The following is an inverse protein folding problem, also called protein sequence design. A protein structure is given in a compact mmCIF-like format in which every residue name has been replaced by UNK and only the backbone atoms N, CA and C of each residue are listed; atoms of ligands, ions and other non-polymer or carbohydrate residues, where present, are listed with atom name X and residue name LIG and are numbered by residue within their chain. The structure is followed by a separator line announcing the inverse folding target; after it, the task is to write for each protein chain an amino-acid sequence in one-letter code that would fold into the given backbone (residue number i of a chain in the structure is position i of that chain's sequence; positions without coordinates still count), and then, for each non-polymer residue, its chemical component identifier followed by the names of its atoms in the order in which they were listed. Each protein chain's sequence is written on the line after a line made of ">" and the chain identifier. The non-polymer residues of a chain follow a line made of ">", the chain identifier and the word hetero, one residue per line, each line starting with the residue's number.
data_IF_181808992732
#
_entry.id   IF_181808992732
#
_cell.length_a   1.000
_cell.length_b   1.000
_cell.length_c   1.000
_cell.angle_alpha   90.00
_cell.angle_beta   90.00
_cell.angle_gamma   90.00
#
_symmetry.space_group_name_H-M   'P 1'
#
loop_
_entity.id
_entity.type
_entity.pdbx_description
1 polymer ?
#
# COMPACT_ATOMS: atom_id res chain seq x y z
N UNK A 1 -28.62 3.36 -5.47
CA UNK A 1 -29.50 4.67 -3.93
C UNK A 1 -28.21 4.94 -3.40
N UNK A 2 -27.65 6.09 -3.88
CA UNK A 2 -26.81 6.80 -3.58
C UNK A 2 -28.03 7.36 -1.96
N UNK A 3 -27.56 6.95 -1.09
CA UNK A 3 -28.06 7.71 0.57
C UNK A 3 -27.98 8.71 0.74
N UNK A 4 -28.65 9.76 0.87
CA UNK A 4 -28.44 11.31 0.43
C UNK A 4 -28.30 11.81 1.86
N UNK A 5 -28.19 10.55 2.94
CA UNK A 5 -28.29 11.11 4.20
C UNK A 5 -27.23 10.09 5.30
N UNK A 6 -26.18 10.42 4.71
CA UNK A 6 -24.84 10.82 5.37
C UNK A 6 -24.35 11.26 6.15
N UNK A 7 -24.19 11.96 7.21
CA UNK A 7 -23.97 13.14 8.06
C UNK A 7 -22.97 13.72 7.39
N UNK A 8 -23.18 15.01 7.40
CA UNK A 8 -21.91 16.13 6.42
C UNK A 8 -21.00 15.47 7.28
N UNK A 9 -19.81 14.76 5.69
CA UNK A 9 -18.28 14.40 6.29
C UNK A 9 -17.78 15.99 6.17
N UNK A 10 -17.15 16.51 7.28
CA UNK A 10 -16.15 17.63 7.73
C UNK A 10 -14.96 17.27 7.04
N UNK A 11 -15.11 18.04 5.65
CA UNK A 11 -13.46 17.89 4.94
C UNK A 11 -12.55 19.10 5.58
N UNK A 12 -11.48 18.29 6.48
CA UNK A 12 -10.80 19.44 7.07
C UNK A 12 -9.46 19.75 5.77
N UNK A 13 -8.97 20.46 5.85
CA UNK A 13 -7.39 20.89 4.65
C UNK A 13 -6.90 20.27 5.62
N UNK A 14 -5.84 19.51 4.87
CA UNK A 14 -4.23 18.71 5.08
C UNK A 14 -3.83 19.24 5.85
N UNK A 15 -3.15 20.65 5.72
CA UNK A 15 -2.36 21.35 6.24
C UNK A 15 -3.10 21.36 7.69
N UNK A 16 -4.34 21.92 8.12
CA UNK A 16 -5.18 22.01 9.24
C UNK A 16 -5.01 20.74 10.08
N UNK A 17 -4.69 19.45 9.34
CA UNK A 17 -4.49 18.20 10.61
C UNK A 17 -3.07 18.18 10.74
N UNK A 18 -2.01 18.29 9.79
CA UNK A 18 -0.49 18.63 10.09
C UNK A 18 -0.39 19.61 10.96
N UNK A 19 -1.22 20.66 11.59
CA UNK A 19 -1.17 21.75 12.01
C UNK A 19 -1.33 21.46 13.37
N UNK A 20 -2.34 20.66 13.18
CA UNK A 20 -3.26 19.88 14.73
C UNK A 20 -1.92 19.16 15.98
N UNK A 21 -1.86 20.36 17.00
CA UNK A 21 -1.13 19.94 18.11
C UNK A 21 -2.20 18.84 19.16
N UNK A 22 -2.23 17.82 19.29
CA UNK A 22 -2.82 17.44 20.51
C UNK A 22 -2.59 16.06 20.64
N UNK A 23 -3.43 15.24 22.24
CA UNK A 23 -2.81 13.80 21.98
C UNK A 23 -3.49 13.41 21.47
N UNK A 24 -3.74 12.16 20.32
CA UNK A 24 -4.47 11.08 19.83
C UNK A 24 -5.44 10.99 21.09
N UNK A 25 -6.50 10.96 20.81
CA UNK A 25 -8.08 9.98 21.85
C UNK A 25 -7.37 8.66 22.01
N UNK A 26 -7.71 8.36 23.35
CA UNK A 26 -7.24 7.24 23.44
C UNK A 26 -8.41 5.90 22.53
N UNK A 27 -7.73 5.24 21.69
CA UNK A 27 -8.62 4.39 21.45
C UNK A 27 -8.83 3.16 22.14
N UNK A 28 -10.45 2.70 21.72
CA UNK A 28 -11.35 1.69 22.36
C UNK A 28 -11.53 0.17 21.44
N UNK A 29 -10.70 0.59 20.34
CA UNK A 29 -10.70 -0.40 19.51
C UNK A 29 -10.24 -1.94 19.61
N UNK A 30 -10.81 -3.05 19.64
CA UNK A 30 -10.10 -3.95 19.76
C UNK A 30 -9.75 -4.87 18.10
N UNK A 31 -9.04 -5.54 18.33
CA UNK A 31 -8.53 -6.19 16.97
C UNK A 31 -9.62 -6.60 16.10
N UNK A 32 -10.94 -6.91 16.73
CA UNK A 32 -11.89 -7.78 15.84
C UNK A 32 -12.63 -6.30 14.89
N UNK A 33 -12.57 -5.58 15.27
CA UNK A 33 -13.20 -3.92 14.98
C UNK A 33 -12.76 -3.66 13.59
N UNK A 34 -13.58 -3.42 13.08
CA UNK A 34 -13.45 -2.97 11.50
C UNK A 34 -12.26 -1.91 11.35
N UNK A 35 -11.62 -1.98 10.07
CA UNK A 35 -10.57 -1.12 9.99
C UNK A 35 -10.86 -0.63 8.63
N UNK A 36 -11.32 -1.17 7.65
CA UNK A 36 -11.84 -0.35 6.31
C UNK A 36 -12.48 -1.65 5.39
N UNK A 37 -13.58 -0.85 4.53
CA UNK A 37 -14.09 -1.99 3.53
C UNK A 37 -13.40 -1.40 2.25
N UNK A 38 -12.67 -2.86 1.37
CA UNK A 38 -12.08 -2.60 0.41
C UNK A 38 -13.47 -3.24 -1.06
N UNK A 39 -13.88 -2.49 -1.59
CA UNK A 39 -14.20 -3.00 -2.98
C UNK A 39 -13.58 -3.83 -3.66
N UNK A 40 -14.39 -5.03 -4.02
CA UNK A 40 -13.16 -6.18 -5.13
C UNK A 40 -14.14 -5.61 -6.52
N UNK A 41 -13.51 -5.66 -7.69
CA UNK A 41 -14.28 -5.77 -8.55
C UNK A 41 -14.94 -6.77 -9.07
N UNK A 42 -16.30 -6.99 -9.20
CA UNK A 42 -16.77 -8.38 -9.18
C UNK A 42 -16.29 -8.66 -10.64
N UNK A 43 -16.34 -9.77 -11.21
CA UNK A 43 -16.08 -10.16 -12.64
C UNK A 43 -17.65 -10.26 -13.15
N UNK A 44 -18.63 -10.92 -12.19
CA UNK A 44 -20.02 -10.99 -12.82
C UNK A 44 -21.04 -10.23 -11.82
N UNK A 45 -20.86 -9.25 -11.24
CA UNK A 45 -22.20 -8.17 -10.62
C UNK A 45 -21.36 -6.87 -9.88
N UNK A 46 -22.06 -6.20 -9.24
CA UNK A 46 -21.73 -5.00 -8.81
C UNK A 46 -20.26 -5.39 -7.99
N UNK A 47 -19.74 -4.42 -7.63
CA UNK A 47 -18.74 -4.48 -6.65
C UNK A 47 -18.68 -4.52 -5.32
N UNK A 48 -17.87 -5.80 -4.33
CA UNK A 48 -18.56 -6.11 -3.12
C UNK A 48 -17.93 -5.47 -2.20
N UNK A 49 -18.18 -4.85 -0.91
CA UNK A 49 -17.21 -4.60 -0.09
C UNK A 49 -16.75 -5.59 0.93
N UNK A 50 -15.54 -6.10 1.21
CA UNK A 50 -15.06 -6.73 1.84
C UNK A 50 -14.56 -5.78 3.17
N UNK A 51 -15.28 -6.48 4.30
CA UNK A 51 -14.81 -5.71 5.53
C UNK A 51 -13.96 -6.38 6.18
N UNK A 52 -12.32 -5.42 6.23
CA UNK A 52 -11.13 -5.49 7.35
C UNK A 52 -11.38 -5.58 7.93
N UNK A 53 -10.56 -6.64 9.23
CA UNK A 53 -10.95 -6.17 10.78
C UNK A 53 -8.84 -5.48 10.82
N UNK A 54 -8.81 -4.71 11.92
CA UNK A 54 -7.67 -4.47 12.32
C UNK A 54 -6.27 -5.60 12.67
N UNK A 55 -7.11 -6.92 12.98
CA UNK A 55 -6.28 -8.25 13.34
C UNK A 55 -5.80 -8.61 12.17
N UNK A 56 -6.87 -8.82 10.74
CA UNK A 56 -6.09 -9.15 9.61
C UNK A 56 -5.33 -8.18 9.36
N UNK A 57 -5.04 -6.67 9.07
CA UNK A 57 -4.20 -5.58 8.44
C UNK A 57 -2.69 -6.08 9.42
N UNK A 58 -2.65 -6.17 10.83
CA UNK A 58 -2.04 -6.77 11.53
C UNK A 58 -1.56 -7.87 11.16
N UNK A 59 -1.86 -9.15 11.15
CA UNK A 59 -1.40 -10.43 10.97
C UNK A 59 -0.75 -10.68 9.39
N UNK A 60 -1.74 -9.73 8.64
CA UNK A 60 -1.08 -9.60 7.52
C UNK A 60 0.29 -9.11 7.11
N UNK A 61 0.37 -8.07 8.19
CA UNK A 61 2.08 -6.97 8.16
C UNK A 61 2.84 -8.46 8.50
N UNK A 62 2.55 -8.86 9.65
CA UNK A 62 3.50 -10.03 10.30
C UNK A 62 4.31 -10.83 9.32
N UNK A 63 3.00 -10.94 8.69
CA UNK A 63 3.28 -12.92 7.51
C UNK A 63 4.72 -12.01 6.57
N UNK A 64 4.28 -10.61 6.02
CA UNK A 64 5.10 -9.94 5.02
C UNK A 64 6.53 -10.13 5.81
N UNK A 65 6.56 -9.29 6.80
CA UNK A 65 7.59 -9.25 7.54
C UNK A 65 8.82 -10.64 7.48
N UNK A 66 7.84 -11.47 8.48
CA UNK A 66 8.54 -12.69 8.31
C UNK A 66 9.08 -13.87 7.10
N UNK A 67 8.19 -14.17 6.39
CA UNK A 67 8.03 -14.25 4.74
C UNK A 67 8.86 -13.65 3.75
N UNK A 68 8.94 -12.98 3.67
CA UNK A 68 9.97 -12.10 2.33
C UNK A 68 11.14 -11.36 3.57
N UNK A 69 11.22 -11.90 5.00
CA UNK A 69 12.55 -11.30 5.30
C UNK A 69 12.60 -9.92 5.18
N UNK A 70 11.18 -9.31 5.65
CA UNK A 70 11.95 -7.63 5.51
C UNK A 70 12.79 -6.80 6.43
N UNK A 71 13.34 -5.81 6.34
CA UNK A 71 14.37 -5.51 7.51
C UNK A 71 14.24 -3.69 7.55
N UNK A 72 14.72 -3.46 8.80
CA UNK A 72 14.33 -2.35 9.77
C UNK A 72 14.67 -0.94 8.10
N UNK A 73 16.15 -1.32 7.74
CA UNK A 73 16.57 -0.54 6.77
C UNK A 73 16.11 -0.69 5.21
N UNK A 74 14.91 -1.15 5.12
CA UNK A 74 14.46 -1.61 3.67
C UNK A 74 13.22 -0.54 3.20
N UNK A 75 13.47 0.43 2.40
CA UNK A 75 12.26 1.10 2.10
C UNK A 75 11.44 0.32 0.98
N UNK A 76 10.13 0.20 1.34
CA UNK A 76 9.23 -0.71 0.80
C UNK A 76 8.63 0.33 -0.09
N UNK A 77 8.12 -0.18 -1.54
CA UNK A 77 7.96 0.66 -2.57
C UNK A 77 6.07 -0.10 -2.66
N UNK A 78 5.48 0.33 -3.61
CA UNK A 78 4.01 0.13 -3.72
C UNK A 78 3.73 0.76 -5.03
N UNK A 79 3.54 0.64 -6.28
CA UNK A 79 3.29 1.29 -7.50
C UNK A 79 1.95 1.59 -7.47
N UNK A 80 1.05 1.37 -6.50
CA UNK A 80 -0.39 1.44 -6.56
C UNK A 80 -1.28 2.13 -5.31
N UNK A 81 -2.06 3.03 -6.04
CA UNK A 81 -2.47 4.00 -5.27
C UNK A 81 -3.22 3.20 -3.29
N UNK A 82 -3.53 4.37 -2.38
CA UNK A 82 -3.29 3.76 -1.05
C UNK A 82 -4.81 3.21 -1.24
N UNK A 83 -5.89 3.36 -2.00
CA UNK A 83 -7.52 2.58 -2.20
C UNK A 83 -7.08 1.07 -2.44
N UNK A 84 -6.05 0.95 -2.81
CA UNK A 84 -5.40 -0.87 -2.72
C UNK A 84 -4.99 -1.66 -1.62
N UNK A 85 -4.83 -2.48 -1.75
CA UNK A 85 -4.62 -3.38 -0.89
C UNK A 85 -3.16 -3.31 -0.38
N UNK A 86 -2.22 -3.79 -1.78
CA UNK A 86 -1.22 -3.58 -1.63
C UNK A 86 -0.61 -2.34 -0.91
N UNK A 87 -0.77 -1.13 -1.27
CA UNK A 87 -0.41 -0.01 -0.81
C UNK A 87 -0.65 0.15 1.25
N UNK A 88 -2.07 -0.23 1.30
CA UNK A 88 -2.53 0.55 2.64
C UNK A 88 -1.76 -1.37 3.49
N UNK A 89 -2.46 -2.44 3.45
CA UNK A 89 -1.82 -3.66 4.17
C UNK A 89 -1.17 -4.01 3.77
N UNK A 90 -0.40 -4.57 2.35
CA UNK A 90 0.81 -5.35 2.31
C UNK A 90 1.98 -4.23 2.37
N UNK A 91 2.12 -2.79 2.27
CA UNK A 91 3.37 -2.46 2.02
C UNK A 91 3.06 -0.92 3.42
N UNK A 92 2.14 -0.41 3.54
CA UNK A 92 2.18 0.31 4.36
C UNK A 92 2.41 0.28 6.13
N UNK A 93 1.13 -0.93 6.27
CA UNK A 93 1.17 -1.40 7.60
C UNK A 93 2.37 -2.15 7.73
N UNK A 94 3.08 -3.23 6.97
CA UNK A 94 4.49 -3.73 7.40
C UNK A 94 5.78 -2.60 7.82
N UNK A 95 5.59 -1.33 7.09
CA UNK A 95 6.42 -0.31 6.93
C UNK A 95 6.54 0.50 8.56
N UNK A 96 4.75 0.36 8.58
CA UNK A 96 4.66 1.26 10.31
C UNK A 96 5.14 0.09 11.44
N UNK A 97 4.63 -1.23 11.22
CA UNK A 97 5.00 -1.92 12.35
C UNK A 97 6.46 -2.23 12.07
N UNK A 98 7.05 -2.08 11.23
CA UNK A 98 8.54 -2.08 11.12
C UNK A 98 9.45 -1.20 11.94
N UNK A 99 8.48 0.41 11.71
CA UNK A 99 9.29 1.34 12.04
C UNK A 99 9.86 1.85 10.78
N UNK A 100 10.11 1.55 9.07
CA UNK A 100 10.84 1.75 8.21
C UNK A 100 10.01 2.31 7.51
N UNK A 101 10.31 2.97 5.95
CA UNK A 101 9.87 3.66 5.19
C UNK A 101 8.26 2.96 4.03
N UNK A 102 7.85 3.66 3.77
CA UNK A 102 6.83 2.96 3.02
C UNK A 102 7.13 4.59 1.78
N UNK A 103 7.31 4.10 0.33
CA UNK A 103 6.82 5.23 -0.75
C UNK A 103 5.72 4.39 -1.55
N UNK A 104 5.03 5.25 -1.67
CA UNK A 104 3.88 4.87 -2.60
C UNK A 104 3.54 6.05 -3.90
N UNK A 105 3.61 4.84 -4.80
CA UNK A 105 3.64 5.60 -6.13
C UNK A 105 1.93 6.42 -6.12
N UNK A 106 1.99 7.13 -6.96
CA UNK A 106 1.09 7.75 -7.20
C UNK A 106 -0.22 6.50 -8.43
N UNK A 107 0.49 6.37 -9.15
CA UNK A 107 -0.03 5.16 -10.33
C UNK A 107 0.82 4.61 -11.34
N UNK A 108 0.77 3.29 -11.52
CA UNK A 108 1.86 2.18 -12.09
C UNK A 108 2.29 3.15 -13.13
N UNK A 109 3.62 2.75 -13.92
CA UNK A 109 3.66 3.54 -15.22
C UNK A 109 5.27 2.81 -15.78
N UNK A 110 4.78 2.08 -16.83
CA UNK A 110 6.36 1.47 -17.40
C UNK A 110 7.47 2.12 -17.37
N UNK A 111 7.51 3.29 -17.47
CA UNK A 111 8.50 4.34 -18.01
C UNK A 111 9.25 5.33 -16.58
N UNK A 112 7.86 5.09 -15.66
CA UNK A 112 8.44 5.70 -14.41
C UNK A 112 8.50 4.51 -13.42
N UNK A 113 8.58 3.42 -13.32
CA UNK A 113 8.94 2.62 -12.79
C UNK A 113 10.01 2.57 -12.10
N UNK A 114 10.91 2.24 -12.66
CA UNK A 114 12.66 2.05 -12.35
C UNK A 114 13.13 3.58 -11.82
N UNK A 115 13.31 4.23 -12.26
CA UNK A 115 13.10 6.33 -12.28
C UNK A 115 12.71 6.37 -10.28
N UNK A 116 11.19 5.83 -10.27
CA UNK A 116 10.48 5.87 -8.74
C UNK A 116 11.27 4.82 -7.45
N UNK A 117 12.14 3.67 -8.13
CA UNK A 117 12.85 2.79 -7.50
C UNK A 117 14.01 3.70 -7.09
N UNK A 118 14.49 3.64 -8.01
CA UNK A 118 15.89 4.48 -7.98
C UNK A 118 16.01 5.68 -7.28
N UNK A 119 14.56 6.75 -7.43
CA UNK A 119 14.19 8.12 -6.62
C UNK A 119 14.18 7.93 -5.48
N UNK A 120 13.21 6.96 -4.49
CA UNK A 120 12.93 6.39 -3.38
C UNK A 120 13.65 5.30 -2.77
N UNK A 121 15.19 4.92 -3.47
CA UNK A 121 15.91 3.99 -2.99
C UNK A 121 15.54 2.90 -2.30
N UNK A 122 14.22 2.45 -3.27
CA UNK A 122 13.63 1.44 -2.75
C UNK A 122 14.16 0.16 -2.52
N UNK A 123 13.99 -0.58 -1.94
CA UNK A 123 14.92 -1.97 -1.78
C UNK A 123 14.48 -2.99 -1.92
N UNK A 124 12.85 -3.17 -1.41
CA UNK A 124 11.88 -3.79 -1.82
C UNK A 124 10.55 -3.09 -2.50
N UNK A 125 10.29 -3.87 -3.51
CA UNK A 125 8.65 -3.45 -4.39
C UNK A 125 7.74 -4.42 -4.46
N UNK A 126 6.99 -4.04 -4.42
CA UNK A 126 5.11 -5.36 -5.35
C UNK A 126 5.10 -4.88 -6.80
N UNK A 127 4.17 -5.93 -6.96
CA UNK A 127 4.31 -6.13 -8.18
C UNK A 127 2.88 -7.23 -8.80
N UNK A 128 1.82 -6.55 -9.60
CA UNK A 128 1.05 -7.78 -9.96
C UNK A 128 1.85 -8.26 -11.15
N UNK A 129 1.09 -9.43 -11.51
CA UNK A 129 1.41 -10.37 -12.72
C UNK A 129 1.26 -9.45 -14.06
N UNK A 130 0.37 -8.34 -14.13
CA UNK A 130 -0.21 -7.59 -15.23
C UNK A 130 1.24 -6.53 -15.11
N UNK A 131 1.56 -6.00 -14.33
CA UNK A 131 2.53 -4.74 -14.00
C UNK A 131 3.97 -5.51 -14.03
N UNK A 132 4.17 -6.79 -13.90
CA UNK A 132 5.63 -7.51 -14.46
C UNK A 132 5.60 -8.07 -15.64
N UNK A 133 4.42 -8.29 -16.48
CA UNK A 133 4.00 -8.38 -18.15
C UNK A 133 4.40 -7.33 -18.81
N UNK A 134 4.12 -6.01 -18.36
CA UNK A 134 4.14 -4.46 -19.06
C UNK A 134 5.96 -4.21 -18.38
N UNK A 135 6.27 -4.58 -17.91
CA UNK A 135 7.85 -4.15 -17.65
C UNK A 135 8.57 -4.89 -18.61
N UNK A 136 8.49 -6.62 -18.67
CA UNK A 136 9.28 -7.21 -19.02
C UNK A 136 9.30 -6.72 -20.65
N UNK A 137 8.21 -6.46 -20.83
CA UNK A 137 7.86 -6.30 -22.71
C UNK A 137 8.57 -4.74 -22.77
N UNK A 138 8.60 -4.27 -22.01
CA UNK A 138 9.69 -2.58 -22.07
C UNK A 138 11.08 -2.93 -23.16
N UNK A 139 11.63 -1.96 -23.86
CA UNK A 139 13.13 -1.97 -24.25
C UNK A 139 13.99 -2.00 -22.78
N UNK A 140 14.75 -2.78 -23.21
CA UNK A 140 16.03 -2.89 -21.74
C UNK A 140 16.83 -1.40 -21.74
N UNK A 141 16.84 -0.95 -21.05
CA UNK A 141 17.57 0.46 -21.00
C UNK A 141 19.43 -0.05 -20.57
N UNK A 142 20.28 0.58 -20.29
CA UNK A 142 21.53 0.43 -20.03
C UNK A 142 21.29 0.13 -18.46
N UNK A 143 20.93 1.19 -17.63
CA UNK A 143 20.46 1.31 -16.37
C UNK A 143 19.27 0.79 -15.75
N UNK A 144 18.38 -0.47 -16.24
CA UNK A 144 17.90 -1.14 -15.74
C UNK A 144 18.28 -1.77 -14.45
N UNK A 145 19.43 -2.39 -14.31
CA UNK A 145 20.17 -2.88 -13.37
C UNK A 145 20.68 -1.60 -12.09
N UNK A 146 20.80 -0.66 -12.46
CA UNK A 146 21.02 0.55 -11.76
C UNK A 146 20.13 1.04 -10.87
N UNK A 147 19.53 0.19 -10.01
CA UNK A 147 18.81 0.28 -8.60
C UNK A 147 18.92 -0.57 -7.76
N UNK A 148 19.07 -0.01 -6.10
CA UNK A 148 19.00 -0.67 -4.92
C UNK A 148 17.94 -1.74 -4.44
N UNK A 149 17.28 -2.34 -5.37
CA UNK A 149 16.07 -2.86 -5.14
C UNK A 149 16.69 -4.69 -4.84
N UNK A 150 16.23 -5.24 -4.01
CA UNK A 150 17.11 -6.70 -3.28
C UNK A 150 15.74 -7.61 -3.65
N UNK A 151 14.42 -7.20 -3.51
CA UNK A 151 13.47 -7.98 -3.16
C UNK A 151 12.40 -7.33 -4.28
N UNK A 152 11.58 -8.57 -5.07
CA UNK A 152 10.45 -8.02 -5.48
C UNK A 152 9.90 -9.04 -5.01
N UNK A 153 8.07 -8.67 -4.49
CA UNK A 153 7.11 -9.69 -4.03
C UNK A 153 5.81 -9.67 -4.51
N UNK A 154 4.80 -10.36 -5.11
CA UNK A 154 3.59 -10.23 -5.66
C UNK A 154 2.85 -11.37 -4.61
N UNK A 155 1.18 -10.27 -4.31
CA UNK A 155 0.18 -10.81 -3.33
C UNK A 155 0.30 -12.45 -4.27
N UNK A 156 -0.22 -13.43 -3.03
CA UNK A 156 -0.36 -14.53 -3.64
C UNK A 156 -2.17 -14.70 -4.35
N UNK A 157 -2.40 -15.06 -5.16
CA UNK A 157 -3.51 -15.17 -6.19
C UNK A 157 -4.24 -16.12 -5.71
#
# INVERSE_FOLDING_TARGET
>A
MCSSDLPLVRHLPFDALAASVGVPPSSTHTPSDPLMVLFTSGSTGPSKGCLLSHRYALRQSELMIEHYGLRPDDVLYCPFPMFHVDATVLTAAPALQMGTTAAIGEKFSVSGFWPEVRRFGATVFDFMGATLSSLNKAPALPDDADNPARLAWVPPH
#
